data_IF_886284096054
#
_entry.id   IF_886284096054
#
_cell.length_a   1.000
_cell.length_b   1.000
_cell.length_c   1.000
_cell.angle_alpha   90.00
_cell.angle_beta   90.00
_cell.angle_gamma   90.00
#
_symmetry.space_group_name_H-M   'P 1'
#
loop_
_entity.id
_entity.type
_entity.pdbx_description
1 polymer ?
#
# COMPACT_ATOMS: atom_id res chain seq x y z
N UNK A 1 19.12 -8.19 -6.80
CA UNK A 1 18.08 -8.72 -5.35
C UNK A 1 16.85 -9.47 -5.78
N UNK A 2 16.03 -11.09 -5.28
CA UNK A 2 15.30 -11.30 -6.08
C UNK A 2 14.40 -11.48 -5.29
N UNK A 3 12.90 -10.52 -5.18
CA UNK A 3 12.31 -11.02 -4.36
C UNK A 3 11.03 -12.28 -4.00
N UNK A 4 10.67 -11.85 -2.90
CA UNK A 4 10.19 -13.62 -2.61
C UNK A 4 8.76 -12.92 -2.13
N UNK A 5 8.12 -11.71 -2.09
CA UNK A 5 6.94 -10.99 -1.37
C UNK A 5 6.35 -9.83 -2.89
N UNK A 6 5.42 -9.94 -3.18
CA UNK A 6 4.43 -9.36 -4.24
C UNK A 6 3.48 -8.14 -3.41
N UNK A 7 3.17 -7.04 -3.60
CA UNK A 7 2.61 -6.42 -2.74
C UNK A 7 2.17 -5.09 -3.98
N UNK A 8 0.63 -5.20 -3.67
CA UNK A 8 -0.05 -4.73 -4.79
C UNK A 8 0.00 -3.60 -3.95
N UNK A 9 -0.22 -2.25 -4.64
CA UNK A 9 -0.58 -0.88 -4.36
C UNK A 9 -1.57 -0.34 -5.07
N UNK A 10 -2.53 0.32 -4.87
CA UNK A 10 -3.49 0.93 -5.09
C UNK A 10 -3.58 2.45 -4.63
N UNK A 11 -4.07 3.09 -5.43
CA UNK A 11 -4.09 4.51 -5.53
C UNK A 11 -5.53 5.10 -5.30
N UNK A 12 -6.09 5.76 -4.70
CA UNK A 12 -7.67 6.26 -5.19
C UNK A 12 -7.40 7.51 -6.23
N UNK A 13 -8.33 7.59 -7.13
CA UNK A 13 -8.42 8.45 -8.24
C UNK A 13 -9.01 9.76 -8.05
N UNK A 14 -9.31 10.12 -6.41
CA UNK A 14 -9.97 11.28 -5.76
C UNK A 14 -9.09 12.05 -5.84
N UNK A 15 -8.99 13.84 -5.66
CA UNK A 15 -8.45 14.41 -5.39
C UNK A 15 -7.85 14.55 -3.68
N UNK A 16 -6.18 14.65 -3.87
CA UNK A 16 -5.64 14.09 -2.46
C UNK A 16 -5.43 12.32 -2.89
N UNK A 17 -3.71 11.94 -2.69
CA UNK A 17 -3.25 10.61 -3.04
C UNK A 17 -3.42 10.19 -1.92
N UNK A 18 -4.36 9.26 -1.76
CA UNK A 18 -4.71 8.00 -0.38
C UNK A 18 -4.65 6.62 -1.09
N UNK A 19 -4.03 5.77 -0.14
CA UNK A 19 -3.41 4.70 -0.21
C UNK A 19 -4.87 3.56 0.14
N UNK A 20 -4.65 2.91 -0.58
CA UNK A 20 -5.53 1.25 0.21
C UNK A 20 -4.59 0.67 0.65
N UNK A 21 -5.39 0.62 1.98
CA UNK A 21 -4.63 -0.30 3.44
C UNK A 21 -5.69 -1.29 3.98
N UNK A 22 -5.61 -1.96 4.84
CA UNK A 22 -6.53 -2.90 5.86
C UNK A 22 -6.11 -2.56 6.95
N UNK A 23 -7.05 -3.03 8.26
CA UNK A 23 -6.76 -3.29 9.60
C UNK A 23 -7.05 -4.94 9.88
N UNK A 24 -5.77 -5.58 10.04
CA UNK A 24 -5.91 -6.87 10.85
C UNK A 24 -6.37 -6.77 12.45
N UNK A 25 -7.50 -7.76 12.36
CA UNK A 25 -8.05 -7.99 13.83
C UNK A 25 -7.31 -7.80 15.09
N UNK A 26 -6.21 -8.51 14.51
CA UNK A 26 -4.98 -8.52 15.73
C UNK A 26 -3.72 -7.88 15.67
N UNK A 27 -3.31 -7.60 14.66
CA UNK A 27 -1.90 -7.35 13.95
C UNK A 27 -1.72 -5.51 13.30
N UNK A 28 -2.81 -5.05 13.62
CA UNK A 28 -3.17 -3.52 13.34
C UNK A 28 -3.26 -3.18 11.49
N UNK A 29 -2.66 -2.00 11.46
CA UNK A 29 -2.91 -1.76 9.53
C UNK A 29 -1.64 -2.05 9.11
N UNK A 30 -2.09 -2.86 7.96
CA UNK A 30 -0.91 -3.59 6.97
C UNK A 30 -1.50 -2.80 4.99
N UNK A 31 -0.45 -3.44 4.32
CA UNK A 31 -0.73 -3.83 3.36
C UNK A 31 -0.96 -5.03 2.80
N UNK A 32 -1.86 -5.45 1.60
CA UNK A 32 -1.82 -6.75 0.91
C UNK A 32 -0.51 -7.19 0.52
N UNK A 33 -0.22 -8.21 0.79
CA UNK A 33 1.26 -8.89 0.57
C UNK A 33 1.26 -10.40 0.25
N UNK A 34 1.23 -10.46 -0.37
CA UNK A 34 1.72 -12.55 -0.21
C UNK A 34 3.21 -12.72 -0.78
N UNK A 35 2.96 -14.39 -1.19
CA UNK A 35 4.53 -15.00 -1.20
C UNK A 35 4.05 -15.10 -3.04
N UNK A 36 5.65 -14.77 -3.78
CA UNK A 36 5.92 -15.43 -4.81
C UNK A 36 5.57 -16.85 -5.03
N UNK A 37 4.35 -17.74 -5.68
CA UNK A 37 4.58 -18.75 -6.07
C UNK A 37 5.63 -19.35 -7.32
N UNK A 38 5.87 -20.68 -6.95
CA UNK A 38 6.22 -20.98 -8.15
C UNK A 38 6.23 -20.85 -9.55
N UNK A 39 6.24 -19.96 -10.64
CA UNK A 39 6.27 -19.71 -11.63
C UNK A 39 5.61 -18.42 -11.69
N UNK A 40 5.70 -17.90 -10.86
CA UNK A 40 4.57 -16.25 -10.85
C UNK A 40 5.90 -15.32 -11.13
N UNK A 41 5.25 -14.80 -11.49
CA UNK A 41 6.15 -12.75 -11.29
C UNK A 41 5.52 -12.33 -10.63
N UNK A 42 5.79 -11.03 -10.17
CA UNK A 42 5.53 -10.53 -8.94
C UNK A 42 4.42 -9.16 -9.29
N UNK A 43 4.00 -9.41 -10.60
CA UNK A 43 2.74 -8.78 -11.38
C UNK A 43 1.63 -9.66 -10.94
N UNK A 44 1.80 -11.37 -11.55
CA UNK A 44 0.95 -12.06 -11.37
C UNK A 44 0.40 -12.32 -9.67
N UNK A 45 1.41 -12.20 -9.07
CA UNK A 45 1.21 -12.74 -7.28
C UNK A 45 0.60 -11.37 -6.84
N UNK A 46 0.44 -10.11 -7.03
CA UNK A 46 0.44 -8.71 -7.00
C UNK A 46 -1.25 -8.71 -6.92
N UNK A 47 -1.90 -9.27 -8.24
CA UNK A 47 -2.76 -9.50 -8.81
C UNK A 47 -3.56 -10.33 -8.27
N UNK A 48 -3.18 -11.75 -8.23
CA UNK A 48 -3.83 -12.23 -7.34
C UNK A 48 -3.90 -12.29 -5.67
N UNK A 49 -2.71 -11.76 -5.27
CA UNK A 49 -2.89 -11.37 -3.49
C UNK A 49 -3.94 -10.51 -3.21
N UNK A 50 -3.84 -9.58 -4.51
CA UNK A 50 -4.93 -8.27 -4.20
C UNK A 50 -6.12 -9.03 -4.30
N UNK A 51 -6.60 -10.02 -4.83
CA UNK A 51 -8.42 -10.70 -5.17
C UNK A 51 -8.28 -11.41 -4.27
N UNK A 52 -7.94 -12.65 -3.39
CA UNK A 52 -7.29 -13.39 -2.35
C UNK A 52 -7.98 -12.34 -1.34
N UNK A 53 -7.33 -11.64 -0.97
CA UNK A 53 -7.32 -11.01 0.10
C UNK A 53 -8.24 -9.61 0.23
N UNK A 54 -8.46 -8.70 -0.65
CA UNK A 54 -9.83 -7.95 -0.35
C UNK A 54 -10.95 -7.73 -1.19
N UNK A 55 -10.65 -8.88 -2.27
CA UNK A 55 -11.83 -9.51 -3.27
C UNK A 55 -11.88 -8.11 -4.35
N UNK A 56 -10.81 -7.21 -4.78
CA UNK A 56 -10.08 -6.62 -5.70
C UNK A 56 -10.15 -7.56 -7.27
N UNK A 57 -10.71 -8.34 -7.81
CA UNK A 57 -10.44 -8.94 -9.09
C UNK A 57 -10.21 -8.28 -10.23
N UNK A 58 -11.01 -7.27 -10.51
CA UNK A 58 -10.77 -6.72 -11.79
C UNK A 58 -10.14 -5.30 -11.54
N UNK A 59 -8.56 -5.59 -12.09
CA UNK A 59 -7.48 -5.06 -11.63
C UNK A 59 -6.47 -5.01 -12.65
N UNK A 60 -5.31 -4.32 -12.89
CA UNK A 60 -4.17 -4.40 -13.80
C UNK A 60 -2.66 -4.09 -12.94
N UNK A 61 -2.10 -4.12 -13.22
CA UNK A 61 -0.63 -3.83 -13.21
C UNK A 61 -0.23 -2.64 -14.42
N UNK A 62 0.01 -1.54 -13.18
CA UNK A 62 0.29 -0.57 -14.27
C UNK A 62 1.68 -0.10 -13.93
N UNK A 63 2.70 -0.72 -13.14
CA UNK A 63 4.07 -0.03 -12.93
C UNK A 63 4.65 -0.96 -11.81
N UNK A 64 6.30 -1.40 -11.90
CA UNK A 64 6.63 -2.22 -11.18
C UNK A 64 7.22 -1.21 -10.46
N UNK A 65 7.27 -0.72 -9.43
CA UNK A 65 7.64 0.65 -7.78
C UNK A 65 8.38 -0.14 -7.44
N UNK A 66 9.51 -1.11 -7.61
CA UNK A 66 10.81 -1.76 -7.13
C UNK A 66 10.44 -2.66 -6.29
N UNK A 67 12.01 -3.15 -5.82
CA UNK A 67 12.01 -4.20 -4.71
C UNK A 67 12.49 -3.30 -3.59
N UNK A 68 12.54 -3.98 -2.48
CA UNK A 68 12.71 -3.07 -0.93
C UNK A 68 13.17 -4.52 -0.47
N UNK A 69 14.38 -4.42 0.16
CA UNK A 69 14.43 -5.22 1.49
C UNK A 69 14.05 -5.29 2.56
N UNK A 70 13.32 -6.10 2.90
CA UNK A 70 12.72 -6.01 4.21
C UNK A 70 13.52 -6.00 5.87
N UNK A 71 14.72 -6.76 5.44
CA UNK A 71 15.64 -6.91 6.54
C UNK A 71 14.37 -7.62 7.66
N UNK A 72 13.51 -7.96 7.36
CA UNK A 72 12.90 -9.24 8.17
C UNK A 72 12.22 -10.49 7.91
N UNK A 73 12.80 -11.37 8.50
CA UNK A 73 12.61 -13.16 7.49
C UNK A 73 12.94 -12.88 6.32
N UNK A 74 14.28 -12.57 6.38
CA UNK A 74 14.51 -12.93 4.82
C UNK A 74 13.36 -12.21 3.80
N UNK A 75 12.94 -11.11 3.59
CA UNK A 75 11.45 -10.84 3.18
C UNK A 75 12.20 -9.80 1.83
N UNK A 76 12.17 -10.00 0.78
CA UNK A 76 12.82 -9.16 -0.50
C UNK A 76 10.83 -8.89 -0.73
N UNK A 77 10.44 -7.38 -1.05
CA UNK A 77 9.20 -7.07 -1.54
C UNK A 77 9.19 -6.59 -2.81
N UNK A 78 8.22 -7.11 -3.78
CA UNK A 78 8.13 -6.34 -4.89
C UNK A 78 7.54 -5.41 -4.75
N UNK A 79 7.03 -3.94 -4.92
CA UNK A 79 5.71 -3.28 -5.27
C UNK A 79 5.32 -3.37 -6.55
N UNK A 80 3.85 -3.45 -6.83
CA UNK A 80 3.13 -3.60 -7.95
C UNK A 80 2.36 -2.10 -8.25
N UNK A 81 2.08 -1.32 -8.80
CA UNK A 81 1.13 -0.36 -8.13
C UNK A 81 -0.18 -1.00 -9.73
N UNK A 82 -1.15 -0.84 -8.87
CA UNK A 82 -2.30 -1.51 -9.70
C UNK A 82 -3.52 -0.32 -10.45
N UNK A 83 -4.09 -0.39 -11.12
CA UNK A 83 -4.97 0.03 -11.47
C UNK A 83 -6.28 -0.80 -11.03
N UNK A 84 -7.81 -0.35 -10.55
CA UNK A 84 -8.66 -0.79 -10.35
C UNK A 84 -9.93 -0.62 -11.63
N UNK A 85 -10.76 -1.45 -12.51
CA UNK A 85 -11.81 -1.31 -13.54
C UNK A 85 -12.91 -0.85 -12.85
N UNK A 86 -12.58 -1.44 -11.36
CA UNK A 86 -14.30 -1.27 -11.15
C UNK A 86 -14.09 0.08 -9.84
N UNK A 87 -14.99 0.86 -9.61
CA UNK A 87 -15.45 1.83 -8.74
C UNK A 87 -15.77 1.04 -6.87
N UNK A 88 -14.49 1.38 -6.44
CA UNK A 88 -14.27 0.61 -4.56
C UNK A 88 -15.00 1.72 -3.67
N UNK A 89 -15.51 1.33 -2.86
CA UNK A 89 -16.34 1.89 -1.53
C UNK A 89 -15.16 2.76 -0.99
N UNK A 90 -15.34 3.55 -0.20
CA UNK A 90 -14.70 4.12 0.42
C UNK A 90 -13.96 3.24 2.32
N UNK A 91 -14.62 1.87 2.51
CA UNK A 91 -14.30 1.40 3.20
C UNK A 91 -15.32 0.44 2.90
N UNK A 92 -14.85 -1.33 3.07
CA UNK A 92 -15.87 -2.39 2.88
C UNK A 92 -15.00 -3.79 4.03
N UNK A 93 -15.47 -4.35 4.42
CA UNK A 93 -14.44 -6.02 5.04
C UNK A 93 -14.93 -6.60 3.66
N UNK A 94 -13.73 -7.57 3.73
CA UNK A 94 -13.26 -8.94 3.08
C UNK A 94 -12.97 -9.81 4.26
N UNK A 95 -13.28 -11.35 3.83
CA UNK A 95 -13.33 -12.16 4.26
C UNK A 95 -11.85 -13.00 3.56
N UNK A 96 -10.99 -13.19 4.26
CA UNK A 96 -9.78 -13.57 3.25
C UNK A 96 -9.70 -14.99 3.61
N UNK A 97 -9.47 -15.60 2.55
CA UNK A 97 -9.09 -17.58 2.40
C UNK A 97 -8.49 -17.56 3.01
N UNK A 98 -7.01 -16.73 3.04
CA UNK A 98 -5.43 -17.15 2.96
C UNK A 98 -4.96 -16.87 4.47
N UNK A 99 -5.54 -16.10 5.24
CA UNK A 99 -5.02 -15.91 6.81
C UNK A 99 -6.02 -16.75 7.88
N UNK A 100 -6.36 -17.66 7.57
CA UNK A 100 -7.45 -18.49 8.77
C UNK A 100 -8.66 -18.16 8.98
N UNK A 101 -8.95 -17.16 7.56
CA UNK A 101 -10.81 -16.93 7.88
C UNK A 101 -10.45 -15.84 8.93
N UNK A 102 -9.82 -14.67 8.74
CA UNK A 102 -10.15 -13.53 9.43
C UNK A 102 -10.58 -12.57 8.39
N UNK A 103 -11.36 -11.73 9.17
CA UNK A 103 -12.15 -10.51 8.28
C UNK A 103 -10.87 -9.14 8.11
N UNK A 104 -10.74 -8.71 7.10
CA UNK A 104 -9.74 -7.61 6.90
C UNK A 104 -10.87 -6.38 6.42
N UNK A 105 -10.33 -5.30 7.01
CA UNK A 105 -11.56 -3.97 7.27
C UNK A 105 -10.76 -2.94 6.06
N UNK A 106 -10.63 -2.81 4.93
CA UNK A 106 -10.20 -2.20 3.95
C UNK A 106 -10.76 -0.80 4.24
N UNK A 107 -9.63 0.49 4.09
CA UNK A 107 -10.03 2.22 4.18
C UNK A 107 -9.03 2.72 3.39
N UNK A 108 -8.76 3.40 2.64
CA UNK A 108 -8.33 4.45 2.44
C UNK A 108 -7.67 5.42 2.63
N UNK A 109 -6.31 5.51 2.79
CA UNK A 109 -5.34 6.30 4.04
C UNK A 109 -4.68 7.64 3.39
N UNK A 110 -4.41 8.70 3.82
CA UNK A 110 -4.12 9.61 2.91
C UNK A 110 -2.76 9.36 3.04
N UNK A 111 -1.53 9.78 1.98
CA UNK A 111 -0.42 9.25 1.73
C UNK A 111 0.41 10.27 3.08
N UNK A 112 -0.11 11.88 2.95
CA UNK A 112 0.59 12.66 4.11
C UNK A 112 0.25 12.74 5.09
N UNK A 113 -0.68 11.26 5.78
CA UNK A 113 -1.07 11.62 7.02
C UNK A 113 -1.34 9.86 7.35
N UNK A 114 0.31 8.76 7.23
CA UNK A 114 0.14 7.44 7.19
C UNK A 114 -0.65 7.44 8.83
N UNK A 115 -0.72 6.32 9.05
CA UNK A 115 -1.63 5.71 9.80
C UNK A 115 -0.14 4.66 10.87
N UNK A 116 0.97 5.26 10.92
CA UNK A 116 2.22 5.15 10.94
C UNK A 116 1.79 3.96 12.51
N UNK A 117 1.30 4.76 13.44
CA UNK A 117 1.01 4.20 14.59
C UNK A 117 0.43 3.27 15.03
N UNK A 118 -0.31 2.55 14.35
CA UNK A 118 -0.92 1.08 13.91
C UNK A 118 -0.37 0.35 13.30
N UNK A 119 0.53 0.33 12.42
CA UNK A 119 1.59 -0.14 11.71
C UNK A 119 2.42 -1.46 12.75
N UNK A 120 2.80 -2.57 12.42
CA UNK A 120 3.95 -3.22 13.01
C UNK A 120 4.71 -2.90 12.20
N UNK A 121 6.29 -3.00 13.10
CA UNK A 121 7.42 -1.81 12.26
C UNK A 121 7.56 -2.33 11.19
N UNK A 122 7.32 -3.16 10.34
CA UNK A 122 8.03 -3.77 9.07
C UNK A 122 7.26 -3.22 8.34
N UNK A 123 5.93 -3.30 8.14
CA UNK A 123 4.92 -2.20 7.18
C UNK A 123 4.98 -0.86 7.52
N UNK A 124 5.16 -0.28 8.99
CA UNK A 124 5.80 0.95 8.86
C UNK A 124 6.97 1.80 8.34
N UNK A 125 7.46 0.72 7.69
CA UNK A 125 8.94 1.09 7.42
C UNK A 125 8.74 0.77 5.27
N UNK A 126 8.00 -0.36 5.04
CA UNK A 126 7.70 -0.57 4.10
C UNK A 126 6.64 1.11 3.26
N UNK A 127 5.49 1.55 4.43
CA UNK A 127 4.96 2.68 3.70
C UNK A 127 5.70 3.45 3.46
N UNK A 128 7.04 3.73 4.25
CA UNK A 128 8.32 4.88 4.27
C UNK A 128 8.61 4.69 2.93
N UNK A 129 9.03 3.88 2.79
CA UNK A 129 9.73 3.54 1.54
C UNK A 129 8.95 3.39 0.09
N UNK A 130 7.56 3.00 0.35
CA UNK A 130 6.49 3.21 -0.95
C UNK A 130 5.69 5.18 -0.61
N UNK A 131 6.03 5.76 -0.18
CA UNK A 131 5.39 7.10 -0.07
C UNK A 131 6.47 7.54 -0.49
N UNK A 132 8.05 7.58 -0.32
CA UNK A 132 9.18 8.00 -0.90
C UNK A 132 9.30 7.79 -2.58
N UNK A 133 9.12 6.39 -2.74
CA UNK A 133 8.70 6.30 -4.56
C UNK A 133 8.06 6.61 -5.37
N UNK A 134 6.18 6.58 -4.39
CA UNK A 134 5.65 7.45 -5.29
C UNK A 134 5.75 8.91 -5.64
N UNK A 135 5.93 9.61 -4.25
CA UNK A 135 6.53 10.97 -4.56
C UNK A 135 7.42 10.85 -5.53
N UNK A 136 8.72 10.46 -5.83
CA UNK A 136 9.57 10.65 -6.09
C UNK A 136 9.06 10.08 -7.77
N UNK A 137 7.80 10.05 -7.94
CA UNK A 137 7.80 9.31 -9.21
C UNK A 137 6.64 10.25 -9.92
N UNK A 138 6.40 11.54 -9.10
CA UNK A 138 4.79 12.21 -9.30
C UNK A 138 3.94 11.99 -9.12
N UNK A 139 3.46 10.47 -8.18
CA UNK A 139 2.15 10.26 -8.24
C UNK A 139 1.77 10.96 -6.79
N UNK A 140 2.13 11.63 -5.78
CA UNK A 140 1.74 12.42 -5.40
C UNK A 140 2.63 13.81 -5.35
N UNK A 141 1.53 14.71 -5.28
CA UNK A 141 2.18 16.30 -5.38
C UNK A 141 2.86 16.05 -4.11
N UNK A 142 4.72 16.64 -4.07
CA UNK A 142 5.10 17.32 -2.79
C UNK A 142 4.23 18.42 -2.27
N UNK A 143 3.97 18.03 -0.92
CA UNK A 143 3.52 19.12 -0.07
C UNK A 143 4.35 20.45 -0.43
N UNK A 144 4.39 21.60 -0.90
CA UNK A 144 4.39 22.49 -0.78
C UNK A 144 4.41 23.25 1.11
N UNK A 145 6.03 23.09 1.19
CA UNK A 145 6.58 23.47 2.70
C UNK A 145 6.70 24.50 2.60
N UNK A 146 5.56 25.31 2.23
CA UNK A 146 5.85 27.24 2.12
C UNK A 146 4.65 27.57 2.42
N UNK A 147 3.86 27.03 3.89
CA UNK A 147 3.02 27.96 4.67
C UNK A 147 3.29 27.59 6.18
N UNK A 148 4.62 28.16 6.50
CA UNK A 148 4.78 28.69 7.65
C UNK A 148 5.85 29.71 7.44
N UNK A 149 5.38 31.06 7.11
CA UNK A 149 6.12 32.14 7.16
C UNK A 149 5.37 33.32 7.19
N UNK A 150 4.15 33.54 8.07
CA UNK A 150 3.63 35.11 7.68
C UNK A 150 3.18 34.99 9.51
N UNK A 151 3.78 35.65 10.45
CA UNK A 151 4.64 36.70 10.49
C UNK A 151 5.23 37.21 11.99
N UNK A 152 6.56 37.36 12.14
CA UNK A 152 6.56 38.43 13.30
C UNK A 152 6.10 39.40 13.55
N UNK A 153 5.70 40.16 14.53
CA UNK A 153 5.31 41.44 14.96
C UNK A 153 6.26 42.25 14.61
N UNK A 154 5.84 43.87 14.74
CA UNK A 154 5.70 44.20 16.07
C UNK A 154 4.40 45.49 15.56
N UNK A 155 3.81 46.20 16.58
CA UNK A 155 3.52 47.65 16.86
C UNK A 155 3.35 47.68 18.95
#
# INVERSE_FOLDING_TARGET
>A
MSPNKACPVILSSIPGARILLFRHPIAGVQLVKGTIEKGETPAETALRELSEESGIAAASVVSDMGCWDAGYLDQIWSFQLCFTHASLPEQWAHLTLDDHGHTFNFFWAPLDNLPYADCHPVFRRALRFLAARLTARGFVLAHDQSRDTLTEGPT
#
